data_IF_816822693095
#
_entry.id   IF_816822693095
#
_cell.length_a   1.000
_cell.length_b   1.000
_cell.length_c   1.000
_cell.angle_alpha   90.00
_cell.angle_beta   90.00
_cell.angle_gamma   90.00
#
_symmetry.space_group_name_H-M   'P 1'
#
loop_
_entity.id
_entity.type
_entity.pdbx_description
1 polymer ?
#
# COMPACT_ATOMS: atom_id res chain seq x y z
N UNK A 1 4.63 0.06 -14.02
CA UNK A 1 5.67 -0.53 -13.16
C UNK A 1 6.40 0.18 -13.92
N UNK A 2 7.84 0.91 -13.46
CA UNK A 2 9.30 1.72 -14.03
C UNK A 2 9.58 0.23 -14.67
N UNK A 3 9.91 0.34 -15.81
CA UNK A 3 10.36 -0.49 -17.19
C UNK A 3 11.67 -1.41 -16.43
N UNK A 4 12.10 -0.80 -14.98
CA UNK A 4 13.17 -1.96 -14.68
C UNK A 4 13.00 -2.02 -12.74
N UNK A 5 11.77 -2.31 -12.69
CA UNK A 5 11.69 -2.93 -11.74
C UNK A 5 11.76 -4.42 -11.57
N UNK A 6 13.11 -4.52 -10.35
CA UNK A 6 12.81 -6.15 -10.22
C UNK A 6 11.56 -6.89 -9.81
N UNK A 7 12.10 -8.26 -10.33
CA UNK A 7 10.54 -9.22 -10.63
C UNK A 7 10.43 -8.85 -8.94
N UNK A 8 8.49 -9.19 -8.77
CA UNK A 8 8.19 -9.24 -7.68
C UNK A 8 8.33 -10.38 -7.01
N UNK A 9 9.20 -10.44 -5.88
CA UNK A 9 9.16 -11.94 -4.88
C UNK A 9 7.77 -12.20 -4.07
N UNK A 10 7.36 -13.57 -4.77
CA UNK A 10 5.81 -14.04 -4.13
C UNK A 10 5.96 -13.55 -2.72
N UNK A 11 4.48 -13.17 -1.99
CA UNK A 11 4.47 -12.93 -1.26
C UNK A 11 4.57 -13.83 0.36
N UNK A 12 4.08 -15.18 0.04
CA UNK A 12 4.51 -16.35 1.06
C UNK A 12 6.00 -16.72 0.53
N UNK A 13 6.96 -15.99 0.05
CA UNK A 13 8.16 -16.45 0.16
C UNK A 13 9.10 -15.30 0.63
N UNK A 14 8.47 -14.80 1.31
CA UNK A 14 9.32 -12.90 1.92
C UNK A 14 10.44 -13.78 3.37
N UNK A 15 9.79 -14.66 3.74
CA UNK A 15 11.30 -15.14 4.92
C UNK A 15 12.29 -15.75 4.22
N UNK A 16 11.98 -16.88 2.84
CA UNK A 16 12.74 -17.36 2.36
C UNK A 16 13.79 -16.43 1.44
N UNK A 17 13.34 -15.16 0.74
CA UNK A 17 14.09 -13.73 -0.08
C UNK A 17 14.80 -13.39 0.80
N UNK A 18 14.66 -13.42 2.27
CA UNK A 18 15.42 -12.19 2.93
C UNK A 18 16.68 -13.51 3.97
N UNK A 19 16.21 -14.88 4.06
CA UNK A 19 17.57 -15.77 4.44
C UNK A 19 18.44 -16.18 3.48
N UNK A 20 17.99 -15.92 1.87
CA UNK A 20 19.00 -16.36 0.85
C UNK A 20 19.19 -16.08 -0.32
N UNK A 21 20.18 -14.78 0.04
CA UNK A 21 20.11 -13.65 -1.19
C UNK A 21 20.91 -14.42 -2.29
N UNK A 22 20.79 -13.99 -3.59
CA UNK A 22 20.95 -14.69 -4.63
C UNK A 22 20.54 -16.05 -4.96
N UNK A 23 19.68 -16.59 -3.92
CA UNK A 23 18.69 -18.02 -4.45
C UNK A 23 17.87 -17.45 -5.71
N UNK A 24 18.18 -18.51 -7.08
CA UNK A 24 17.16 -18.42 -7.63
C UNK A 24 16.17 -19.06 -7.78
N UNK A 25 15.08 -19.21 -8.10
CA UNK A 25 13.42 -19.89 -7.98
C UNK A 25 12.92 -19.58 -9.04
N UNK A 26 12.36 -20.47 -9.43
CA UNK A 26 10.84 -20.75 -10.28
C UNK A 26 9.94 -20.05 -9.75
N UNK A 27 9.25 -18.99 -10.51
CA UNK A 27 7.72 -18.73 -10.21
C UNK A 27 7.06 -18.42 -11.15
N UNK A 28 5.89 -18.77 -11.76
CA UNK A 28 4.96 -18.03 -12.72
C UNK A 28 5.96 -18.70 -14.04
N UNK A 29 6.32 -19.60 -14.15
CA UNK A 29 7.19 -20.14 -15.45
C UNK A 29 8.64 -18.90 -15.55
N UNK A 30 8.73 -18.27 -14.82
CA UNK A 30 9.84 -17.31 -14.91
C UNK A 30 10.98 -17.48 -13.95
N UNK A 31 12.09 -17.38 -13.87
CA UNK A 31 13.38 -17.17 -12.88
C UNK A 31 13.50 -15.95 -12.08
N UNK A 32 13.15 -16.09 -11.10
CA UNK A 32 13.20 -14.96 -10.05
C UNK A 32 14.22 -15.57 -9.10
N UNK A 33 15.55 -13.63 -9.20
CA UNK A 33 17.17 -14.39 -8.16
C UNK A 33 16.37 -13.29 -7.07
N UNK A 34 16.49 -13.95 -5.90
CA UNK A 34 16.01 -13.22 -4.72
C UNK A 34 17.39 -11.94 -4.29
N UNK A 35 16.53 -10.73 -4.33
CA UNK A 35 17.81 -9.62 -3.92
C UNK A 35 18.06 -9.72 -2.60
N UNK A 36 19.39 -9.16 -2.67
CA UNK A 36 20.24 -8.99 -0.59
C UNK A 36 19.17 -7.46 -0.42
N UNK A 37 17.95 -7.73 0.50
CA UNK A 37 17.39 -6.30 1.24
C UNK A 37 17.92 -6.19 2.00
N UNK A 38 18.61 -4.36 2.18
CA UNK A 38 18.95 -4.15 3.05
C UNK A 38 17.78 -2.93 3.44
N UNK A 39 16.44 -2.90 3.50
CA UNK A 39 15.46 -2.04 3.62
C UNK A 39 14.16 -2.69 3.60
N UNK A 40 13.20 -3.13 4.55
CA UNK A 40 11.98 -3.20 3.96
C UNK A 40 10.89 -2.11 4.62
N UNK A 41 10.04 -1.90 3.58
CA UNK A 41 8.76 -1.13 4.16
C UNK A 41 7.83 -1.61 3.79
N UNK A 42 7.07 -1.46 5.14
CA UNK A 42 5.81 -1.95 5.14
C UNK A 42 4.79 -0.88 5.13
N UNK A 43 3.95 -0.96 4.41
CA UNK A 43 2.88 -0.07 4.35
C UNK A 43 1.13 -1.01 3.58
N UNK A 44 0.67 -0.95 4.62
CA UNK A 44 -0.31 -1.71 4.42
C UNK A 44 -0.07 -3.65 4.84
N UNK A 45 -1.12 -4.16 5.40
CA UNK A 45 -0.65 -5.19 6.27
C UNK A 45 -0.46 -5.44 7.13
N UNK A 46 -0.69 -6.70 7.96
CA UNK A 46 0.33 -7.19 9.02
C UNK A 46 0.91 -8.56 8.15
N UNK A 47 2.04 -8.08 8.19
CA UNK A 47 3.13 -9.23 7.86
C UNK A 47 3.28 -10.44 8.49
N UNK A 48 3.53 -10.29 9.87
CA UNK A 48 3.79 -11.01 10.91
C UNK A 48 1.97 -12.01 11.35
N UNK A 49 1.06 -11.38 10.69
CA UNK A 49 0.15 -11.96 11.37
C UNK A 49 -0.34 -12.80 10.34
N UNK A 50 -0.40 -12.67 8.87
CA UNK A 50 -0.61 -13.36 7.72
C UNK A 50 0.53 -14.05 7.04
N UNK A 51 1.58 -14.34 7.49
CA UNK A 51 2.80 -15.01 6.86
C UNK A 51 3.01 -16.29 7.42
N UNK A 52 3.02 -17.10 7.02
CA UNK A 52 3.34 -18.60 7.55
C UNK A 52 4.61 -18.69 8.24
N UNK A 53 4.85 -19.84 9.16
CA UNK A 53 6.06 -19.87 9.98
C UNK A 53 6.48 -18.38 10.45
N UNK A 54 6.04 -18.12 11.11
CA UNK A 54 6.73 -17.05 11.82
C UNK A 54 7.29 -17.27 12.89
N UNK A 55 8.04 -17.90 13.13
CA UNK A 55 9.02 -18.43 13.72
C UNK A 55 10.19 -17.95 12.97
N UNK A 56 10.37 -18.89 11.77
CA UNK A 56 11.16 -18.37 10.68
C UNK A 56 11.40 -16.52 10.03
N UNK A 57 10.16 -16.83 9.97
CA UNK A 57 10.31 -15.16 9.80
C UNK A 57 10.43 -13.92 10.23
N UNK A 58 10.81 -14.39 12.04
CA UNK A 58 11.04 -13.56 12.75
C UNK A 58 12.40 -13.32 12.94
N UNK A 59 13.65 -15.03 12.56
CA UNK A 59 14.85 -14.70 12.02
C UNK A 59 15.17 -14.13 10.77
N UNK A 60 14.35 -14.38 10.14
CA UNK A 60 14.63 -13.38 8.46
C UNK A 60 14.26 -11.99 8.96
N UNK A 61 13.51 -11.68 9.88
CA UNK A 61 13.26 -10.26 9.71
C UNK A 61 14.46 -9.55 10.43
N UNK A 62 15.39 -10.30 10.71
CA UNK A 62 16.34 -9.45 11.79
C UNK A 62 17.89 -9.29 10.41
N UNK A 63 17.49 -9.56 9.25
CA UNK A 63 18.97 -9.88 7.78
C UNK A 63 19.03 -8.13 7.38
N UNK A 64 17.70 -7.23 7.06
CA UNK A 64 17.80 -6.07 6.92
C UNK A 64 17.99 -5.16 7.26
N UNK A 65 19.23 -3.66 7.52
CA UNK A 65 19.35 -2.73 7.90
C UNK A 65 18.44 -1.98 9.17
N UNK A 66 17.11 -2.17 8.35
CA UNK A 66 16.27 -1.64 8.99
C UNK A 66 15.16 -1.52 8.16
N UNK A 67 13.82 -1.34 9.02
CA UNK A 67 12.57 -2.15 8.26
C UNK A 67 11.81 -0.32 8.90
N UNK A 68 10.82 -0.24 7.99
CA UNK A 68 9.97 0.93 8.56
C UNK A 68 8.61 0.24 8.19
N UNK A 69 7.33 0.81 9.30
CA UNK A 69 6.26 0.51 8.83
C UNK A 69 5.67 1.84 9.57
N UNK A 70 4.78 1.75 8.16
CA UNK A 70 3.21 2.71 8.55
C UNK A 70 2.04 1.34 8.71
N UNK A 71 2.01 2.06 9.98
CA UNK A 71 0.96 1.55 10.55
C UNK A 71 -0.28 2.06 11.92
N UNK A 72 -1.48 2.08 11.96
CA UNK A 72 -2.38 2.82 12.82
C UNK A 72 -2.00 2.39 13.91
N UNK A 73 -1.86 0.89 14.22
CA UNK A 73 -1.92 0.03 15.40
C UNK A 73 -0.87 -0.33 16.01
N UNK A 74 -0.55 -1.01 16.98
CA UNK A 74 0.61 -1.59 17.59
C UNK A 74 0.48 -2.87 16.85
N UNK A 75 0.91 -3.77 16.43
CA UNK A 75 0.07 -4.99 15.44
C UNK A 75 1.82 -5.68 15.72
N UNK A 76 1.71 -6.80 15.74
CA UNK A 76 2.91 -7.62 15.50
C UNK A 76 4.15 -7.07 14.10
N UNK A 77 3.95 -6.71 13.48
CA UNK A 77 4.85 -5.83 12.45
C UNK A 77 5.42 -4.83 12.85
N UNK A 78 4.33 -4.21 13.40
CA UNK A 78 5.18 -2.54 14.02
C UNK A 78 6.11 -3.24 15.24
N UNK A 79 5.48 -3.80 15.94
CA UNK A 79 6.53 -4.43 17.54
C UNK A 79 7.90 -5.05 16.85
N UNK A 80 8.03 -5.28 15.59
CA UNK A 80 8.89 -6.11 14.85
C UNK A 80 9.64 -4.64 13.38
N UNK A 81 9.32 -3.71 13.64
CA UNK A 81 10.08 -2.74 13.23
C UNK A 81 10.98 -2.04 13.63
N UNK A 82 11.85 -1.05 13.30
CA UNK A 82 12.74 0.30 13.68
C UNK A 82 12.42 1.17 13.54
N UNK A 83 11.56 1.54 12.52
CA UNK A 83 10.79 2.65 12.83
C UNK A 83 9.11 2.42 12.26
N UNK A 84 8.47 3.20 13.20
CA UNK A 84 6.74 3.23 13.09
C UNK A 84 6.00 4.17 12.76
N UNK A 85 5.58 4.83 11.34
CA UNK A 85 5.03 5.77 11.48
C UNK A 85 3.79 5.47 11.43
N UNK A 86 3.05 6.80 12.71
CA UNK A 86 1.58 6.45 12.74
C UNK A 86 0.61 6.98 11.13
N UNK A 87 -0.15 5.65 10.95
CA UNK A 87 -1.08 6.10 10.26
C UNK A 87 -2.12 6.51 10.20
N UNK A 88 -3.11 6.94 8.96
CA UNK A 88 -4.76 6.98 9.47
C UNK A 88 -4.83 5.91 9.34
N UNK A 89 -5.99 5.73 10.29
CA UNK A 89 -7.30 5.03 10.25
C UNK A 89 -8.23 5.11 8.85
N UNK A 90 -9.19 4.47 7.98
CA UNK A 90 -9.90 4.31 7.29
C UNK A 90 -10.96 5.89 7.89
N UNK A 91 -11.05 5.87 9.16
CA UNK A 91 -12.09 7.04 10.02
C UNK A 91 -11.81 8.45 9.73
N UNK A 92 -10.28 8.20 9.68
CA UNK A 92 -9.45 9.37 9.84
C UNK A 92 -9.20 10.30 8.77
N UNK A 93 -9.96 9.84 7.58
CA UNK A 93 -9.14 10.56 5.98
C UNK A 93 -10.56 10.36 5.03
N UNK A 94 -10.38 10.68 4.04
CA UNK A 94 -11.37 10.36 2.80
C UNK A 94 -10.96 9.57 2.23
N UNK A 95 -11.60 8.55 1.56
CA UNK A 95 -11.19 7.19 0.14
C UNK A 95 -11.98 7.00 -0.46
N UNK A 96 -11.41 6.03 -1.16
CA UNK A 96 -12.33 5.23 -1.95
C UNK A 96 -12.25 3.93 -1.57
N UNK A 97 -13.86 3.20 -1.45
CA UNK A 97 -13.64 1.76 -1.28
C UNK A 97 -14.65 0.85 -2.30
N UNK A 98 -14.06 0.11 -2.49
CA UNK A 98 -14.83 -1.31 -3.68
C UNK A 98 -14.95 -2.55 -2.54
N UNK A 99 -16.47 -2.99 -3.08
CA UNK A 99 -17.03 -3.38 -1.77
C UNK A 99 -17.63 -4.80 -3.16
N UNK A 100 -18.17 -5.75 -2.26
CA UNK A 100 -18.72 -7.20 -3.35
C UNK A 100 -18.14 -8.01 -3.74
N UNK A 101 -17.23 -8.45 -2.67
CA UNK A 101 -16.17 -9.66 -2.91
C UNK A 101 -15.36 -9.20 -4.30
N UNK A 102 -14.67 -10.36 -5.03
CA UNK A 102 -13.80 -10.12 -6.37
C UNK A 102 -14.73 -9.99 -7.24
N UNK A 103 -15.73 -9.05 -7.25
CA UNK A 103 -16.32 -8.89 -8.37
C UNK A 103 -16.24 -7.37 -8.53
N UNK A 104 -15.93 -6.97 -7.17
CA UNK A 104 -15.74 -5.30 -6.80
C UNK A 104 -16.88 -4.55 -7.71
N UNK A 105 -18.13 -4.99 -6.96
CA UNK A 105 -19.68 -4.47 -7.62
C UNK A 105 -20.24 -3.04 -7.51
N UNK A 106 -19.33 -2.69 -6.48
CA UNK A 106 -19.79 -1.75 -5.76
C UNK A 106 -18.32 -0.47 -5.38
N UNK A 107 -18.62 0.85 -5.42
CA UNK A 107 -17.91 1.35 -5.13
C UNK A 107 -18.47 2.65 -3.84
N UNK A 108 -17.82 3.11 -2.88
CA UNK A 108 -18.51 3.97 -1.96
C UNK A 108 -16.86 4.99 -1.78
N UNK A 109 -17.97 6.43 -1.51
CA UNK A 109 -17.12 7.47 -0.92
C UNK A 109 -17.21 7.20 0.61
N UNK A 110 -16.13 6.94 0.86
CA UNK A 110 -15.72 6.98 2.34
C UNK A 110 -15.13 8.70 2.95
N UNK A 111 -15.87 9.16 3.73
CA UNK A 111 -15.79 10.37 3.69
C UNK A 111 -15.25 10.32 5.19
N UNK A 112 -14.09 11.24 5.31
CA UNK A 112 -13.56 11.52 6.99
C UNK A 112 -14.62 12.14 7.93
N UNK A 113 -14.58 10.75 9.02
CA UNK A 113 -15.76 10.66 10.22
C UNK A 113 -15.21 11.72 11.69
N UNK A 114 -13.43 11.56 11.65
CA UNK A 114 -13.06 12.10 13.08
C UNK A 114 -11.61 12.81 12.18
N UNK A 115 -11.07 13.63 12.95
CA UNK A 115 -9.76 14.45 12.44
C UNK A 115 -8.80 13.32 12.88
N UNK A 116 -7.82 13.73 12.11
CA UNK A 116 -6.20 12.59 12.51
C UNK A 116 -6.28 12.71 13.47
N UNK A 117 -5.49 11.17 14.48
CA UNK A 117 -5.11 11.28 15.68
C UNK A 117 -3.94 11.45 16.21
N UNK A 118 -3.53 12.14 17.41
CA UNK A 118 -2.28 12.52 17.68
C UNK A 118 -1.29 13.24 16.21
N UNK A 119 -0.15 11.95 16.11
CA UNK A 119 0.41 12.25 14.75
C UNK A 119 0.48 11.48 13.27
N UNK A 120 -0.76 11.17 14.04
CA UNK A 120 -1.30 10.19 12.49
C UNK A 120 -1.21 11.22 11.34
N UNK A 121 -0.67 10.43 10.35
CA UNK A 121 -0.97 11.02 8.71
C UNK A 121 -1.67 9.82 7.52
N UNK A 122 -2.14 10.80 6.58
CA UNK A 122 -2.49 9.33 5.74
C UNK A 122 -0.77 9.12 5.13
N UNK A 123 -1.36 7.72 4.40
CA UNK A 123 -0.04 7.36 4.00
C UNK A 123 0.36 8.19 2.41
N UNK A 124 -0.42 8.84 1.86
CA UNK A 124 -0.27 9.83 0.91
C UNK A 124 0.57 11.02 1.34
N UNK A 125 0.26 11.39 2.44
CA UNK A 125 1.10 12.49 3.29
C UNK A 125 2.67 12.21 3.46
N UNK A 126 2.56 11.00 4.12
CA UNK A 126 3.75 10.13 5.03
C UNK A 126 4.55 10.16 3.52
N UNK A 127 4.03 9.52 2.06
CA UNK A 127 4.91 9.19 0.81
C UNK A 127 5.54 10.33 0.30
N UNK A 128 4.34 11.49 0.50
CA UNK A 128 4.76 12.99 -0.32
C UNK A 128 5.74 13.82 0.60
N UNK A 129 5.57 13.08 1.91
CA UNK A 129 7.15 14.26 2.86
C UNK A 129 8.27 13.55 2.07
N UNK A 130 8.06 12.15 1.85
CA UNK A 130 9.44 11.20 1.94
C UNK A 130 9.53 11.76 0.20
N UNK A 131 8.89 11.96 -0.75
CA UNK A 131 9.41 12.28 -1.89
C UNK A 131 9.77 13.79 -2.31
N UNK A 132 9.09 14.80 -1.12
CA UNK A 132 10.27 16.03 -1.20
C UNK A 132 11.38 15.98 -0.76
N UNK A 133 11.74 15.33 0.36
CA UNK A 133 13.62 14.79 0.91
C UNK A 133 14.18 14.15 -0.40
N UNK A 134 13.26 13.31 -1.09
CA UNK A 134 14.40 12.96 -2.04
C UNK A 134 14.17 13.59 -3.42
N UNK A 135 13.72 14.43 -3.48
CA UNK A 135 13.68 15.20 -4.80
C UNK A 135 12.83 14.72 -5.74
N UNK A 136 11.84 13.85 -5.72
CA UNK A 136 11.02 13.31 -6.55
C UNK A 136 9.37 13.47 -6.64
N UNK A 137 9.29 15.00 -6.02
CA UNK A 137 7.70 15.00 -5.43
C UNK A 137 6.73 15.12 -6.77
N UNK A 138 7.27 16.11 -7.86
CA UNK A 138 6.34 15.87 -8.66
C UNK A 138 6.17 14.81 -9.72
N UNK A 139 7.17 13.83 -9.30
CA UNK A 139 6.76 12.64 -9.98
C UNK A 139 5.81 11.62 -8.93
N UNK A 140 6.03 11.90 -8.25
CA UNK A 140 4.98 11.15 -6.89
C UNK A 140 4.05 11.46 -6.63
N UNK A 141 3.48 12.76 -7.06
CA UNK A 141 2.05 13.66 -6.55
C UNK A 141 1.20 13.95 -7.81
N UNK A 142 1.91 14.15 -8.83
CA UNK A 142 1.71 14.74 -10.42
C UNK A 142 0.97 15.89 -10.15
N UNK A 143 1.79 16.78 -9.10
CA UNK A 143 0.82 17.81 -8.53
C UNK A 143 -0.41 18.18 -8.38
N UNK A 144 -1.34 17.08 -7.85
CA UNK A 144 -2.47 16.23 -7.32
C UNK A 144 -2.05 16.60 -5.71
N UNK A 145 -3.16 16.79 -5.18
CA UNK A 145 -3.48 16.76 -3.97
C UNK A 145 -4.56 15.48 -3.89
N UNK A 146 -4.76 14.62 -2.51
CA UNK A 146 -5.66 14.06 -2.19
C UNK A 146 -6.93 13.85 -2.86
N UNK A 147 -7.68 15.22 -2.80
CA UNK A 147 -8.85 14.80 -3.68
C UNK A 147 -8.82 14.48 -4.44
N UNK A 148 -8.04 15.36 -5.77
CA UNK A 148 -7.88 15.29 -6.93
C UNK A 148 -7.54 14.22 -7.29
N UNK A 149 -6.57 13.61 -6.59
CA UNK A 149 -6.43 11.56 -6.44
C UNK A 149 -7.54 11.01 -6.60
N UNK A 150 -8.40 11.24 -5.16
CA UNK A 150 -9.97 10.58 -5.65
C UNK A 150 -10.32 10.67 -6.63
N UNK A 151 -10.74 11.88 -7.12
CA UNK A 151 -11.81 12.49 -8.47
C UNK A 151 -11.25 11.31 -9.59
N UNK A 152 -9.94 11.68 -9.62
CA UNK A 152 -8.74 11.07 -10.86
C UNK A 152 -9.33 9.28 -10.88
N UNK A 153 -9.08 8.59 -9.63
CA UNK A 153 -9.59 7.28 -9.82
C UNK A 153 -10.43 6.83 -9.90
N UNK A 154 -11.78 7.65 -9.68
CA UNK A 154 -13.47 7.34 -9.79
C UNK A 154 -13.29 7.64 -11.34
N UNK A 155 -12.79 8.75 -11.58
CA UNK A 155 -13.23 9.01 -13.25
C UNK A 155 -12.76 8.11 -13.70
N UNK A 156 -11.49 7.05 -13.70
CA UNK A 156 -10.90 5.98 -14.26
C UNK A 156 -11.92 4.49 -14.06
N UNK A 157 -12.53 4.57 -12.86
CA UNK A 157 -13.22 3.70 -12.88
C UNK A 157 -14.66 4.00 -13.66
N UNK A 158 -14.94 4.97 -13.38
CA UNK A 158 -16.33 5.53 -14.35
C UNK A 158 -16.10 5.32 -15.52
N UNK A 159 -14.79 5.43 -16.51
CA UNK A 159 -14.50 5.41 -17.86
C UNK A 159 -14.46 3.74 -18.21
N UNK A 160 -14.03 2.53 -16.80
CA UNK A 160 -13.86 1.17 -17.06
C UNK A 160 -15.31 0.81 -17.35
N UNK A 161 -16.58 1.20 -16.16
CA UNK A 161 -17.77 1.17 -16.23
C UNK A 161 -18.44 1.26 -17.02
N UNK A 162 -18.21 2.31 -17.76
CA UNK A 162 -18.95 2.77 -19.33
C UNK A 162 -18.80 1.87 -20.86
N UNK A 163 -17.13 1.50 -20.37
CA UNK A 163 -16.92 0.11 -21.55
C UNK A 163 -17.37 -1.08 -21.05
N UNK A 164 -17.85 -0.96 -19.84
CA UNK A 164 -18.76 -2.23 -19.53
C UNK A 164 -20.74 -1.88 -19.83
N UNK A 165 -21.00 -1.06 -20.45
CA UNK A 165 -21.78 -0.57 -20.44
C UNK A 165 -23.09 0.10 -19.28
N UNK A 166 -22.43 0.52 -18.23
CA UNK A 166 -23.00 0.85 -16.97
C UNK A 166 -22.37 2.56 -16.79
N UNK A 167 -23.72 3.25 -16.19
CA UNK A 167 -23.23 4.65 -16.29
C UNK A 167 -22.89 4.96 -15.19
N UNK A 168 -21.85 5.64 -14.60
CA UNK A 168 -21.65 6.49 -12.95
C UNK A 168 -21.85 7.27 -13.26
N UNK A 169 -22.52 8.43 -11.37
CA UNK A 169 -22.82 9.57 -11.87
C UNK A 169 -21.14 10.65 -11.89
N UNK A 170 -21.46 11.79 -12.01
CA UNK A 170 -20.35 12.56 -12.29
C UNK A 170 -19.92 12.56 -10.51
N UNK A 171 -18.39 12.67 -10.11
CA UNK A 171 -17.86 12.24 -8.66
C UNK A 171 -18.43 13.34 -7.90
N UNK A 172 -19.18 14.92 -8.00
CA UNK A 172 -19.46 15.68 -7.04
C UNK A 172 -20.79 14.93 -6.12
N UNK A 173 -21.84 14.07 -7.12
CA UNK A 173 -22.83 13.54 -7.24
C UNK A 173 -22.68 12.19 -6.20
N UNK A 174 -21.52 12.08 -7.20
CA UNK A 174 -20.78 10.27 -6.39
C UNK A 174 -20.58 10.53 -5.09
N UNK A 175 -19.31 12.02 -4.69
CA UNK A 175 -19.15 12.09 -3.12
C UNK A 175 -20.03 12.10 -2.45
N UNK A 176 -21.17 12.90 -3.14
CA UNK A 176 -22.44 13.54 -1.78
C UNK A 176 -23.37 12.29 -1.71
N UNK A 177 -23.19 11.52 -2.55
CA UNK A 177 -23.79 10.26 -1.56
C UNK A 177 -23.94 9.66 -0.53
N UNK A 178 -24.94 9.16 0.18
CA UNK A 178 -24.86 8.56 1.63
C UNK A 178 -24.91 7.14 1.27
#
# INVERSE_FOLDING_TARGET
>A
APKNSPAPIPVARIAECLSNPGKTIDFNGAKVTYPEVKMVYVAGGNTFHQHQDTNNLVKAWQRPDTIVVNEPYWTATAKHADIVLPATTSYERNDLEMGGDYSQLYVFPMHQCVPPQHESRSDFDIFSAMAVRLGVQEAFTEGKDETQWLKGMYDDMKNQARAARVALPPFDMFWQSN
#
